data_IF_639175376126
#
_entry.id   IF_639175376126
#
_cell.length_a   1.000
_cell.length_b   1.000
_cell.length_c   1.000
_cell.angle_alpha   90.00
_cell.angle_beta   90.00
_cell.angle_gamma   90.00
#
_symmetry.space_group_name_H-M   'P 1'
#
loop_
_entity.id
_entity.type
_entity.pdbx_description
1 polymer ?
#
# COMPACT_ATOMS: atom_id res chain seq x y z
N UNK A 1 40.78 -26.17 -49.00
CA UNK A 1 39.32 -25.92 -49.97
C UNK A 1 38.19 -25.57 -49.01
N UNK A 2 38.25 -24.89 -48.98
CA UNK A 2 37.49 -23.54 -49.61
C UNK A 2 36.30 -22.89 -49.66
N UNK A 3 36.01 -21.90 -49.26
CA UNK A 3 34.37 -21.92 -49.58
C UNK A 3 33.48 -21.02 -48.58
N UNK A 4 34.08 -20.24 -48.51
CA UNK A 4 33.11 -18.84 -47.40
C UNK A 4 32.02 -18.52 -48.26
N UNK A 5 31.17 -18.22 -47.55
CA UNK A 5 29.95 -17.58 -47.55
C UNK A 5 29.29 -16.00 -46.65
N UNK A 6 29.74 -14.94 -47.16
CA UNK A 6 29.37 -13.73 -46.18
C UNK A 6 28.51 -13.32 -47.27
N UNK A 7 27.30 -13.38 -46.63
CA UNK A 7 25.87 -12.78 -47.05
C UNK A 7 25.78 -11.16 -46.39
N UNK A 8 26.09 -9.87 -46.68
CA UNK A 8 25.76 -8.68 -46.57
C UNK A 8 24.68 -8.57 -46.37
N UNK A 9 24.24 -7.67 -45.06
CA UNK A 9 22.98 -7.27 -44.48
C UNK A 9 22.75 -5.64 -44.86
N UNK A 10 21.95 -5.45 -46.05
CA UNK A 10 21.45 -4.40 -46.85
C UNK A 10 20.40 -4.13 -46.19
N UNK A 11 20.50 -2.86 -45.55
CA UNK A 11 19.02 -2.27 -44.97
C UNK A 11 18.29 -1.48 -45.48
N UNK A 12 17.09 -1.83 -46.12
CA UNK A 12 15.48 -1.32 -46.54
C UNK A 12 14.41 -1.63 -45.73
N UNK A 13 13.62 -0.61 -45.18
CA UNK A 13 12.39 -1.32 -44.59
C UNK A 13 11.21 -1.33 -46.08
N UNK A 14 10.90 -1.83 -46.05
CA UNK A 14 9.56 -1.42 -46.47
C UNK A 14 8.56 -0.54 -46.32
N UNK A 15 8.52 0.63 -46.65
CA UNK A 15 6.77 1.58 -46.98
C UNK A 15 5.42 0.46 -47.43
N UNK A 16 5.12 0.99 -46.57
CA UNK A 16 3.08 0.20 -46.52
C UNK A 16 2.34 1.38 -46.70
N UNK A 17 1.81 2.09 -47.38
CA UNK A 17 0.79 2.78 -47.97
C UNK A 17 -0.03 3.24 -46.99
N UNK A 18 -1.22 4.26 -46.73
CA UNK A 18 -1.86 4.76 -45.93
C UNK A 18 -2.86 4.96 -47.13
N UNK A 19 -4.10 4.73 -46.71
CA UNK A 19 -5.04 5.21 -47.82
C UNK A 19 -5.62 6.72 -47.59
N UNK A 20 -6.11 7.20 -48.58
CA UNK A 20 -6.22 9.14 -48.95
C UNK A 20 -7.95 8.67 -47.99
N UNK A 21 -8.02 9.96 -47.35
CA UNK A 21 -9.34 10.49 -46.94
C UNK A 21 -9.28 11.72 -47.76
N UNK A 22 -10.81 11.76 -48.84
CA UNK A 22 -11.03 13.21 -49.40
C UNK A 22 -11.47 14.17 -48.51
N UNK A 23 -11.22 15.10 -48.94
CA UNK A 23 -11.93 16.30 -48.01
C UNK A 23 -13.21 16.30 -48.55
N UNK A 24 -13.95 16.92 -47.82
CA UNK A 24 -15.38 17.48 -47.84
C UNK A 24 -15.60 18.26 -46.38
N UNK A 25 -15.46 20.11 -46.71
CA UNK A 25 -16.07 21.06 -45.75
C UNK A 25 -17.04 20.92 -44.93
N UNK A 26 -17.36 21.36 -43.79
CA UNK A 26 -18.45 22.47 -43.61
C UNK A 26 -17.87 22.85 -41.83
N UNK A 27 -17.79 23.67 -42.04
CA UNK A 27 -17.23 24.64 -41.07
C UNK A 27 -18.62 25.09 -39.80
N UNK A 28 -18.13 24.59 -38.68
CA UNK A 28 -19.06 25.73 -37.32
C UNK A 28 -18.56 26.86 -36.71
N UNK A 29 -19.72 27.41 -36.27
CA UNK A 29 -19.33 28.58 -35.38
C UNK A 29 -18.49 28.85 -34.54
N UNK A 30 -18.30 30.47 -34.56
CA UNK A 30 -17.05 30.99 -33.51
C UNK A 30 -17.19 31.31 -32.21
N UNK A 31 -17.05 30.38 -31.05
CA UNK A 31 -17.09 30.60 -29.83
C UNK A 31 -16.10 31.99 -29.79
N UNK A 32 -16.88 33.00 -28.26
CA UNK A 32 -15.63 34.09 -28.10
C UNK A 32 -14.25 34.27 -27.56
N UNK A 33 -13.57 34.60 -28.23
CA UNK A 33 -11.76 35.06 -28.28
C UNK A 33 -11.56 34.87 -26.59
N UNK A 34 -10.33 34.52 -26.10
CA UNK A 34 -9.50 34.88 -25.31
C UNK A 34 -8.63 35.51 -25.36
N UNK A 35 -8.64 36.47 -24.37
CA UNK A 35 -7.27 37.71 -24.59
C UNK A 35 -6.38 37.36 -23.78
N UNK A 36 -5.04 37.30 -24.16
CA UNK A 36 -3.97 37.15 -23.22
C UNK A 36 -3.55 38.11 -22.80
N UNK A 37 -3.52 38.58 -21.51
CA UNK A 37 -2.74 39.41 -20.54
C UNK A 37 -1.89 38.63 -19.71
N UNK A 38 -0.52 38.69 -19.65
CA UNK A 38 0.39 38.16 -18.73
C UNK A 38 0.43 38.72 -17.28
N UNK A 39 0.73 38.56 -16.21
CA UNK A 39 0.71 38.67 -15.04
C UNK A 39 1.15 37.43 -14.26
N UNK A 40 2.64 36.98 -13.59
CA UNK A 40 2.90 36.35 -12.62
C UNK A 40 2.26 35.76 -11.42
N UNK A 41 2.12 34.83 -10.94
CA UNK A 41 2.14 34.01 -9.51
C UNK A 41 3.06 34.62 -8.69
N UNK A 42 2.54 35.60 -7.59
CA UNK A 42 3.42 35.41 -5.91
C UNK A 42 2.56 35.29 -5.15
N UNK A 43 2.73 33.95 -3.76
CA UNK A 43 1.97 33.52 -3.19
C UNK A 43 1.41 34.49 -1.97
N UNK A 44 0.30 34.31 -1.55
CA UNK A 44 -0.24 35.17 -0.20
C UNK A 44 0.20 34.80 0.76
N UNK A 45 1.40 35.30 1.75
CA UNK A 45 1.28 34.83 3.18
C UNK A 45 0.43 35.98 3.92
N UNK A 46 -0.32 35.50 4.89
CA UNK A 46 -1.55 36.13 5.99
C UNK A 46 -0.32 36.17 6.59
N UNK A 47 -0.46 38.06 6.73
CA UNK A 47 0.61 38.02 8.22
C UNK A 47 -0.25 39.15 9.01
N UNK A 48 -0.53 38.51 10.52
CA UNK A 48 -1.04 39.37 11.45
C UNK A 48 -0.55 40.88 11.48
N UNK A 49 -1.94 41.41 11.89
CA UNK A 49 -1.32 42.91 12.34
C UNK A 49 -1.11 43.21 13.75
N UNK A 50 -0.20 43.54 14.44
CA UNK A 50 0.43 44.55 15.54
C UNK A 50 -0.01 45.51 15.27
N UNK A 51 -0.21 46.84 15.99
CA UNK A 51 -0.18 47.82 16.15
C UNK A 51 0.84 48.92 17.00
N UNK A 52 1.45 49.60 16.38
CA UNK A 52 2.18 50.58 16.86
C UNK A 52 2.19 51.80 17.97
N UNK A 53 2.28 52.05 18.67
CA UNK A 53 2.44 53.27 19.84
C UNK A 53 2.38 54.39 19.26
N UNK A 54 1.66 55.55 19.12
CA UNK A 54 2.67 56.77 18.50
C UNK A 54 2.51 57.77 19.69
N UNK A 55 3.66 58.50 20.21
CA UNK A 55 4.03 59.40 20.65
C UNK A 55 3.49 60.90 20.57
N UNK A 56 2.63 61.46 21.20
CA UNK A 56 2.62 63.02 21.71
C UNK A 56 2.64 63.02 22.87
N UNK A 57 3.63 64.77 23.45
CA UNK A 57 3.35 65.89 22.63
C UNK A 57 4.45 66.65 23.99
N UNK A 58 5.23 67.88 22.80
CA UNK A 58 5.93 68.60 23.22
C UNK A 58 5.41 69.85 24.31
N UNK A 59 5.86 70.25 25.32
CA UNK A 59 6.47 72.03 26.21
C UNK A 59 7.06 71.72 26.41
N UNK A 60 7.26 72.99 26.61
CA UNK A 60 8.73 73.82 26.58
C UNK A 60 8.25 74.22 28.04
N UNK A 61 9.06 74.70 29.03
CA UNK A 61 9.67 76.07 29.96
C UNK A 61 11.13 76.44 30.14
N UNK A 62 11.14 77.35 30.11
CA UNK A 62 12.67 78.00 30.33
C UNK A 62 12.90 78.40 31.72
N UNK A 63 14.23 78.08 32.57
CA UNK A 63 14.73 79.44 33.17
C UNK A 63 16.23 78.77 34.15
N UNK A 64 17.05 79.71 33.79
CA UNK A 64 17.99 79.65 35.16
C UNK A 64 18.84 78.73 36.26
N UNK A 65 20.53 78.91 35.71
CA UNK A 65 21.39 78.94 36.28
C UNK A 65 21.39 78.81 37.90
N UNK A 66 22.57 77.67 38.48
CA UNK A 66 23.61 78.17 39.13
C UNK A 66 23.99 77.10 40.24
N UNK A 67 25.17 77.33 40.03
CA UNK A 67 26.66 76.67 41.33
C UNK A 67 26.81 75.31 41.80
N UNK A 68 27.79 74.53 41.21
CA UNK A 68 28.59 74.24 42.21
C UNK A 68 28.00 73.38 43.54
N UNK A 69 28.70 72.11 43.48
CA UNK A 69 29.26 71.36 44.70
C UNK A 69 29.66 70.35 44.41
N UNK A 70 31.22 69.41 44.46
CA UNK A 70 31.65 68.56 43.86
C UNK A 70 31.92 68.19 44.84
N UNK A 71 31.28 67.24 45.65
CA UNK A 71 31.39 65.99 46.93
C UNK A 71 32.06 65.00 46.37
N UNK A 72 33.69 64.52 46.52
CA UNK A 72 34.13 63.71 46.86
C UNK A 72 33.66 62.81 47.82
N UNK A 73 32.56 61.75 47.11
CA UNK A 73 32.20 60.33 47.95
C UNK A 73 33.53 59.69 47.97
N UNK A 74 34.10 59.01 48.60
CA UNK A 74 34.52 57.59 49.10
C UNK A 74 34.06 56.81 49.55
N UNK A 75 33.53 56.02 48.19
CA UNK A 75 32.88 54.83 48.31
C UNK A 75 34.03 53.74 48.54
N UNK A 76 33.54 52.50 49.79
CA UNK A 76 34.63 51.72 49.96
C UNK A 76 34.49 50.82 48.70
N UNK A 77 35.10 50.35 48.00
CA UNK A 77 35.50 49.44 46.99
C UNK A 77 35.13 47.83 47.91
N UNK A 78 34.19 47.39 47.62
CA UNK A 78 33.88 46.18 48.09
C UNK A 78 34.22 45.48 46.62
N UNK A 79 35.62 44.39 47.27
CA UNK A 79 35.51 43.37 46.30
C UNK A 79 34.84 42.62 45.89
N UNK A 80 34.09 42.33 44.96
CA UNK A 80 33.17 41.78 44.50
C UNK A 80 33.80 40.77 43.85
N UNK A 81 34.15 39.40 44.47
CA UNK A 81 34.76 38.52 43.48
C UNK A 81 33.40 38.11 43.02
N UNK A 82 33.37 38.38 41.71
CA UNK A 82 32.46 37.51 40.46
C UNK A 82 33.15 36.63 40.51
N UNK A 83 31.93 35.58 40.85
CA UNK A 83 31.97 34.21 40.47
C UNK A 83 31.88 33.49 39.19
N UNK A 84 32.99 33.24 38.79
CA UNK A 84 33.31 32.94 37.01
C UNK A 84 31.72 32.41 36.96
N UNK A 85 31.52 32.69 35.71
CA UNK A 85 30.30 31.86 35.26
C UNK A 85 30.72 30.22 34.87
N UNK A 86 29.94 29.85 35.42
CA UNK A 86 29.96 28.18 35.76
C UNK A 86 29.50 28.04 34.52
N UNK A 87 30.64 27.06 33.54
CA UNK A 87 30.89 26.46 32.29
C UNK A 87 29.83 26.06 31.97
N UNK A 88 29.34 26.42 31.03
CA UNK A 88 27.51 26.00 30.59
C UNK A 88 27.79 24.40 30.23
N UNK A 89 26.95 23.64 30.66
CA UNK A 89 27.08 22.43 30.20
C UNK A 89 26.78 21.71 29.13
N UNK A 90 27.64 21.15 28.80
CA UNK A 90 27.74 21.08 27.02
C UNK A 90 26.85 20.59 26.85
N UNK A 91 26.15 20.74 25.52
CA UNK A 91 25.08 20.56 24.95
C UNK A 91 24.32 19.09 24.30
N UNK A 92 23.38 18.64 24.08
CA UNK A 92 23.07 17.57 24.22
C UNK A 92 24.13 17.13 22.27
N UNK A 93 24.51 15.53 22.47
CA UNK A 93 25.26 15.36 21.34
C UNK A 93 24.33 13.94 20.55
N UNK A 94 24.81 14.11 19.16
CA UNK A 94 23.94 13.29 18.20
C UNK A 94 23.58 11.78 19.24
N UNK A 95 24.72 11.20 19.89
CA UNK A 95 24.73 9.49 20.23
C UNK A 95 23.87 9.54 21.67
N UNK A 96 23.63 10.67 22.05
CA UNK A 96 22.33 10.87 23.12
C UNK A 96 21.16 10.48 22.38
N UNK A 97 21.09 10.24 21.14
CA UNK A 97 19.76 9.69 20.60
C UNK A 97 19.80 8.56 19.51
N UNK A 98 21.07 7.95 19.08
CA UNK A 98 21.78 7.07 18.55
C UNK A 98 21.10 5.01 19.91
N UNK A 99 20.49 4.60 18.95
CA UNK A 99 19.91 3.11 19.36
C UNK A 99 20.42 1.87 19.06
N UNK A 100 21.29 0.77 18.85
CA UNK A 100 22.47 -0.04 18.97
C UNK A 100 21.12 -1.15 18.51
N UNK A 101 19.81 -1.43 19.23
CA UNK A 101 19.54 -2.35 19.91
C UNK A 101 18.21 -2.38 20.13
N UNK A 102 17.10 -2.88 19.35
CA UNK A 102 17.43 -4.33 18.86
C UNK A 102 17.84 -4.34 17.48
N UNK A 103 18.97 -5.05 16.99
CA UNK A 103 19.63 -4.96 15.66
C UNK A 103 18.43 -6.02 15.05
N UNK A 104 18.15 -5.34 13.40
CA UNK A 104 16.75 -6.10 12.68
C UNK A 104 17.50 -7.03 11.89
N UNK A 105 16.83 -8.40 12.03
CA UNK A 105 17.32 -9.79 11.59
C UNK A 105 17.94 -9.34 9.96
N UNK A 106 19.04 -9.73 9.21
CA UNK A 106 19.26 -9.61 8.08
C UNK A 106 18.84 -10.35 7.02
N UNK A 107 18.18 -10.02 6.16
CA UNK A 107 17.53 -10.60 5.16
C UNK A 107 18.07 -10.21 3.73
N UNK A 108 17.88 -11.74 2.66
CA UNK A 108 18.41 -11.58 1.42
C UNK A 108 17.40 -11.75 0.97
N UNK A 109 17.08 -10.18 -0.46
CA UNK A 109 16.50 -10.29 -1.44
C UNK A 109 16.18 -11.07 -2.30
N UNK A 110 15.45 -11.54 -3.09
CA UNK A 110 15.05 -12.09 -4.04
C UNK A 110 15.66 -11.62 -5.11
N UNK A 111 16.64 -12.19 -6.52
CA UNK A 111 17.09 -12.03 -7.23
C UNK A 111 16.44 -10.71 -8.07
N UNK A 112 14.90 -11.51 -8.23
CA UNK A 112 13.50 -10.68 -9.16
C UNK A 112 12.50 -10.66 -7.83
N UNK A 113 12.70 -9.59 -8.26
CA UNK A 113 11.15 -8.71 -7.83
C UNK A 113 9.77 -9.34 -7.93
N UNK A 114 9.26 -9.84 -6.81
CA UNK A 114 7.90 -10.42 -6.59
C UNK A 114 8.25 -11.81 -6.09
N UNK A 115 9.67 -12.19 -6.02
CA UNK A 115 9.82 -13.74 -5.80
C UNK A 115 10.45 -13.92 -4.27
N UNK A 116 10.84 -14.64 -3.56
CA UNK A 116 10.07 -15.05 -2.56
C UNK A 116 11.77 -14.60 -1.38
N UNK A 117 11.90 -13.84 -0.55
CA UNK A 117 13.35 -13.35 0.44
C UNK A 117 13.69 -14.53 1.49
N UNK A 118 15.02 -14.80 1.82
CA UNK A 118 15.65 -16.05 2.30
C UNK A 118 14.88 -16.10 3.77
N UNK A 119 13.60 -15.25 4.24
CA UNK A 119 12.78 -15.55 5.65
C UNK A 119 11.54 -16.02 5.44
N UNK A 120 11.29 -15.91 3.34
CA UNK A 120 9.84 -16.17 3.48
C UNK A 120 9.63 -17.68 3.41
N UNK A 121 8.43 -18.38 3.81
CA UNK A 121 7.48 -19.25 3.71
C UNK A 121 7.21 -19.51 2.29
N UNK A 122 7.67 -20.51 1.43
CA UNK A 122 7.24 -20.54 0.18
C UNK A 122 6.09 -21.39 0.51
N UNK A 123 4.47 -20.82 -0.12
CA UNK A 123 3.39 -21.71 0.04
C UNK A 123 3.24 -22.84 -1.32
N UNK A 124 3.30 -21.98 -2.35
CA UNK A 124 3.24 -22.35 -3.71
C UNK A 124 4.82 -21.95 -4.49
N UNK A 125 5.64 -22.95 -5.22
CA UNK A 125 6.86 -22.83 -6.15
C UNK A 125 7.03 -23.39 -7.47
N UNK A 126 5.59 -23.73 -7.52
CA UNK A 126 4.89 -24.65 -8.76
C UNK A 126 5.27 -26.55 -8.48
N UNK A 127 6.09 -26.66 -7.06
CA UNK A 127 6.23 -28.27 -7.39
C UNK A 127 5.08 -28.95 -6.88
N UNK A 128 4.43 -28.43 -5.61
CA UNK A 128 3.56 -29.39 -4.75
C UNK A 128 2.72 -28.62 -3.81
N UNK A 129 1.76 -28.94 -3.45
CA UNK A 129 0.40 -28.55 -2.53
C UNK A 129 0.70 -29.01 -0.90
N UNK A 130 1.80 -29.26 -0.61
CA UNK A 130 2.62 -29.67 0.58
C UNK A 130 1.91 -29.20 1.89
N UNK A 131 2.07 -27.10 1.60
CA UNK A 131 1.76 -26.14 2.33
C UNK A 131 0.34 -26.16 2.70
N UNK A 132 -0.56 -26.57 1.93
CA UNK A 132 -2.13 -26.53 1.52
C UNK A 132 -2.93 -27.91 2.27
N UNK A 133 -3.73 -27.65 2.33
CA UNK A 133 -5.21 -28.70 3.06
C UNK A 133 -6.21 -28.38 2.11
N UNK A 134 -7.28 -29.13 2.42
CA UNK A 134 -8.70 -29.16 1.93
C UNK A 134 -9.64 -28.37 3.09
N UNK A 135 -10.72 -26.73 2.64
CA UNK A 135 -11.10 -25.96 4.46
C UNK A 135 -11.96 -27.14 4.27
N UNK A 136 -12.62 -27.96 3.59
CA UNK A 136 -13.99 -28.46 3.97
C UNK A 136 -13.36 -29.69 5.09
N UNK A 137 -12.31 -30.54 5.35
CA UNK A 137 -12.18 -31.76 6.24
C UNK A 137 -10.54 -31.84 6.48
N UNK A 138 -9.56 -31.26 5.86
CA UNK A 138 -8.66 -30.54 6.31
C UNK A 138 -7.43 -32.12 5.43
N UNK A 139 -8.39 -32.24 4.48
CA UNK A 139 -7.76 -33.47 3.40
C UNK A 139 -6.25 -32.58 2.69
N UNK A 140 -5.61 -33.29 2.02
CA UNK A 140 -4.60 -33.21 0.92
C UNK A 140 -5.64 -31.98 0.21
N UNK A 141 -4.88 -30.82 -0.36
CA UNK A 141 -5.52 -29.98 -1.60
C UNK A 141 -5.53 -30.93 -2.98
N UNK A 142 -6.68 -30.62 -3.25
CA UNK A 142 -6.35 -31.73 -4.83
C UNK A 142 -6.72 -30.47 -6.37
N UNK A 143 -6.21 -29.21 -6.02
CA UNK A 143 -5.82 -28.62 -7.16
C UNK A 143 -5.22 -28.93 -8.21
N UNK A 144 -5.38 -28.67 -9.27
CA UNK A 144 -4.33 -28.89 -10.13
C UNK A 144 -3.07 -28.51 -11.01
N UNK A 145 -2.13 -29.44 -10.60
CA UNK A 145 -0.77 -28.73 -11.16
C UNK A 145 -0.20 -29.15 -12.55
N UNK A 146 0.08 -27.97 -13.46
CA UNK A 146 0.26 -28.36 -14.65
C UNK A 146 1.40 -27.30 -14.73
N UNK A 147 2.92 -27.86 -15.37
CA UNK A 147 4.18 -26.93 -15.69
C UNK A 147 4.06 -25.93 -14.72
N UNK A 148 4.47 -26.39 -13.57
CA UNK A 148 4.51 -25.40 -12.32
C UNK A 148 3.25 -24.51 -12.35
N UNK A 149 2.40 -24.85 -12.74
CA UNK A 149 1.23 -23.84 -12.64
C UNK A 149 -0.33 -24.22 -11.70
N UNK A 150 -0.40 -23.99 -10.98
CA UNK A 150 -1.74 -24.38 -10.20
C UNK A 150 -2.92 -23.61 -10.25
N UNK A 151 -4.06 -24.71 -10.77
CA UNK A 151 -5.07 -24.24 -11.27
C UNK A 151 -6.31 -24.71 -10.18
N UNK A 152 -7.20 -23.60 -10.09
CA UNK A 152 -8.47 -23.89 -9.29
C UNK A 152 -9.32 -25.50 -9.43
N UNK A 153 -10.13 -25.99 -8.84
CA UNK A 153 -10.65 -27.32 -9.06
C UNK A 153 -12.01 -27.08 -8.55
N UNK A 154 -12.64 -26.09 -9.17
CA UNK A 154 -14.20 -25.67 -8.82
C UNK A 154 -15.75 -26.65 -8.30
N UNK A 155 -15.48 -28.08 -9.00
CA UNK A 155 -16.20 -28.69 -8.49
C UNK A 155 -15.42 -29.91 -7.81
N UNK A 156 -15.01 -29.75 -6.77
CA UNK A 156 -13.94 -30.84 -5.98
C UNK A 156 -14.39 -30.30 -4.73
N UNK A 157 -13.20 -30.71 -3.63
CA UNK A 157 -13.34 -30.48 -2.51
C UNK A 157 -13.39 -28.78 -2.11
N UNK A 158 -13.41 -28.09 -3.17
CA UNK A 158 -13.72 -26.30 -2.47
C UNK A 158 -12.54 -25.94 -2.08
N UNK A 159 -12.55 -24.91 -1.45
CA UNK A 159 -11.53 -23.69 -1.10
C UNK A 159 -10.26 -24.54 -0.44
N UNK A 160 -8.90 -23.68 -0.68
CA UNK A 160 -8.26 -24.69 0.08
C UNK A 160 -7.49 -23.90 1.38
N UNK A 161 -6.88 -23.87 2.10
CA UNK A 161 -5.73 -23.00 3.09
C UNK A 161 -4.64 -23.98 3.47
N UNK A 162 -3.66 -23.08 3.72
CA UNK A 162 -2.43 -23.17 4.69
C UNK A 162 -2.87 -24.06 5.61
N UNK A 163 -1.66 -25.25 6.09
CA UNK A 163 -1.67 -26.01 6.92
C UNK A 163 -0.81 -25.13 8.14
N UNK A 164 -0.25 -23.91 7.85
CA UNK A 164 0.59 -23.44 8.88
C UNK A 164 -0.57 -22.00 9.16
N UNK A 165 -0.37 -21.59 10.61
CA UNK A 165 -1.55 -20.05 10.98
C UNK A 165 -0.67 -18.97 10.94
N UNK A 166 -1.11 -18.02 10.58
CA UNK A 166 -0.34 -17.14 10.72
C UNK A 166 -1.30 -15.80 11.32
N UNK A 167 -0.68 -14.93 12.19
CA UNK A 167 -0.91 -13.28 12.65
C UNK A 167 -0.46 -12.44 11.93
N UNK A 168 0.36 -11.58 11.73
CA UNK A 168 0.52 -10.84 11.13
C UNK A 168 2.01 -10.92 10.22
N UNK A 169 1.96 -10.42 9.02
CA UNK A 169 2.58 -10.76 8.02
C UNK A 169 2.40 -10.07 6.34
N UNK A 170 4.01 -10.29 5.76
CA UNK A 170 3.82 -9.81 4.49
C UNK A 170 3.64 -11.04 3.54
N UNK A 171 2.63 -10.87 2.55
CA UNK A 171 1.99 -11.63 1.45
C UNK A 171 2.44 -11.63 0.20
N UNK A 172 2.86 -12.31 -0.92
CA UNK A 172 2.59 -12.21 -2.48
C UNK A 172 1.82 -13.73 -2.99
N UNK A 173 1.24 -13.39 -3.73
CA UNK A 173 1.18 -14.30 -4.67
C UNK A 173 0.22 -13.29 -6.08
N UNK A 174 0.92 -13.99 -7.53
CA UNK A 174 0.35 -14.15 -8.76
C UNK A 174 -0.46 -15.14 -8.95
N UNK A 175 -1.56 -14.21 -10.05
CA UNK A 175 -2.80 -15.27 -10.29
C UNK A 175 -3.10 -14.61 -11.91
N UNK A 176 -3.55 -15.47 -12.44
CA UNK A 176 -4.29 -15.25 -14.14
C UNK A 176 -5.33 -15.67 -14.28
N UNK A 177 -6.58 -15.08 -14.85
CA UNK A 177 -7.24 -15.38 -15.47
C UNK A 177 -7.31 -15.79 -16.88
N UNK A 178 -7.75 -16.93 -17.61
CA UNK A 178 -7.47 -17.90 -18.47
C UNK A 178 -8.14 -16.50 -19.44
N UNK A 179 -7.71 -16.90 -21.08
CA UNK A 179 -7.75 -15.62 -21.93
C UNK A 179 -8.92 -16.47 -22.89
N UNK A 180 -9.69 -17.29 -22.32
CA UNK A 180 -11.01 -17.73 -22.77
C UNK A 180 -12.32 -17.37 -22.17
N UNK A 181 -11.73 -16.85 -20.97
CA UNK A 181 -12.32 -16.38 -19.97
C UNK A 181 -13.94 -16.02 -20.33
N UNK A 182 -15.51 -16.48 -19.74
CA UNK A 182 -16.75 -16.25 -19.73
C UNK A 182 -17.24 -16.35 -18.30
N UNK A 183 -18.48 -15.20 -19.03
CA UNK A 183 -19.39 -14.35 -17.75
C UNK A 183 -19.10 -13.36 -17.32
N UNK A 184 -19.72 -12.75 -16.60
CA UNK A 184 -20.14 -11.35 -16.05
C UNK A 184 -20.54 -10.91 -14.54
N UNK A 185 -20.31 -10.27 -14.21
CA UNK A 185 -19.66 -9.40 -12.84
C UNK A 185 -19.30 -10.71 -12.07
N UNK A 186 -19.48 -11.01 -10.96
CA UNK A 186 -18.93 -11.47 -9.64
C UNK A 186 -19.44 -13.40 -10.32
N UNK A 187 -19.64 -13.66 -11.73
CA UNK A 187 -19.77 -15.00 -12.26
C UNK A 187 -18.72 -14.93 -13.20
N UNK A 188 -17.57 -14.27 -13.02
CA UNK A 188 -16.40 -14.19 -14.49
C UNK A 188 -15.08 -14.20 -13.47
N UNK A 189 -14.80 -15.33 -13.78
CA UNK A 189 -13.06 -15.24 -12.75
C UNK A 189 -12.99 -15.36 -11.51
N UNK A 190 -14.09 -15.47 -10.57
CA UNK A 190 -13.82 -15.41 -9.17
C UNK A 190 -13.17 -16.28 -8.11
N UNK A 191 -12.34 -15.35 -7.37
CA UNK A 191 -11.61 -16.34 -6.42
C UNK A 191 -11.79 -15.24 -5.36
N UNK A 192 -11.12 -15.45 -4.10
CA UNK A 192 -10.62 -14.74 -3.34
C UNK A 192 -9.51 -15.22 -2.40
N UNK A 193 -8.33 -14.42 -1.94
CA UNK A 193 -7.39 -14.53 -0.92
C UNK A 193 -7.90 -14.19 0.25
N UNK A 194 -8.50 -14.75 1.51
CA UNK A 194 -8.44 -14.91 2.66
C UNK A 194 -7.40 -14.56 3.61
N UNK A 195 -7.42 -13.61 3.74
CA UNK A 195 -6.11 -12.96 5.11
C UNK A 195 -6.29 -13.70 6.16
N UNK A 196 -7.27 -14.06 6.98
CA UNK A 196 -7.48 -14.71 7.47
C UNK A 196 -9.03 -16.09 7.43
N UNK A 197 -8.71 -17.37 7.20
CA UNK A 197 -9.30 -17.91 7.64
C UNK A 197 -9.73 -18.47 8.91
N UNK A 198 -11.53 -17.92 9.65
CA UNK A 198 -11.79 -18.52 10.36
C UNK A 198 -12.84 -19.79 10.59
N UNK A 199 -12.64 -19.63 9.79
CA UNK A 199 -13.99 -21.15 9.31
C UNK A 199 -13.85 -22.10 8.38
N UNK A 200 -14.96 -22.71 7.94
CA UNK A 200 -15.84 -23.31 6.68
C UNK A 200 -16.22 -22.40 5.81
N UNK A 201 -16.45 -23.23 4.73
CA UNK A 201 -16.79 -21.91 3.64
C UNK A 201 -16.07 -20.80 3.45
N UNK A 202 -16.70 -19.70 3.09
CA UNK A 202 -16.07 -18.53 3.19
C UNK A 202 -16.04 -17.54 4.08
N UNK A 203 -16.38 -18.11 5.33
CA UNK A 203 -15.78 -17.57 6.57
C UNK A 203 -14.15 -16.84 6.51
N UNK A 204 -14.03 -15.79 7.23
CA UNK A 204 -12.79 -15.11 6.92
C UNK A 204 -12.74 -13.49 6.63
N UNK A 205 -11.68 -13.09 6.33
CA UNK A 205 -11.12 -11.91 5.28
C UNK A 205 -10.95 -11.79 4.25
N UNK A 206 -11.84 -11.78 3.51
CA UNK A 206 -11.53 -11.83 1.86
C UNK A 206 -10.86 -10.93 1.27
N UNK A 207 -9.88 -10.45 0.79
CA UNK A 207 -9.44 -10.03 -0.32
C UNK A 207 -9.60 -10.54 -1.68
N UNK A 208 -10.34 -10.10 -2.28
CA UNK A 208 -11.36 -10.20 -3.68
C UNK A 208 -10.25 -10.51 -5.35
N UNK A 209 -10.47 -11.60 -5.37
CA UNK A 209 -9.91 -11.93 -7.01
C UNK A 209 -10.98 -12.00 -8.13
N UNK A 210 -11.56 -11.06 -8.59
CA UNK A 210 -12.18 -11.46 -10.04
C UNK A 210 -11.12 -11.01 -11.79
N UNK A 211 -11.76 -11.28 -12.50
CA UNK A 211 -11.64 -10.47 -13.90
C UNK A 211 -12.39 -8.99 -13.93
N UNK A 212 -11.86 -8.10 -13.68
CA UNK A 212 -12.49 -7.01 -13.46
C UNK A 212 -11.63 -5.99 -14.79
N UNK A 213 -11.38 -6.35 -15.94
CA UNK A 213 -10.62 -6.22 -16.71
C UNK A 213 -11.93 -6.10 -18.03
N UNK A 214 -12.51 -5.03 -17.96
CA UNK A 214 -13.71 -4.81 -19.04
C UNK A 214 -15.19 -5.44 -18.92
N UNK A 215 -15.07 -5.60 -17.43
CA UNK A 215 -16.58 -6.24 -15.98
C UNK A 215 -16.65 -5.62 -15.42
N UNK A 216 -18.11 -4.83 -15.71
CA UNK A 216 -18.61 -3.77 -14.51
C UNK A 216 -19.26 -4.69 -13.50
N UNK A 217 -19.00 -4.80 -12.32
CA UNK A 217 -20.07 -5.32 -10.68
C UNK A 217 -19.82 -4.36 -9.85
N UNK A 218 -20.54 -4.54 -8.86
CA UNK A 218 -20.76 -3.81 -7.66
C UNK A 218 -19.04 -2.98 -7.23
N UNK A 219 -18.71 -1.90 -6.57
CA UNK A 219 -17.66 -1.48 -6.15
C UNK A 219 -16.96 -2.46 -5.50
N UNK A 220 -17.75 -2.49 -4.18
CA UNK A 220 -17.00 -2.88 -2.97
C UNK A 220 -16.99 -4.24 -3.27
N UNK A 221 -17.21 -4.81 -4.10
CA UNK A 221 -16.85 -6.57 -4.68
C UNK A 221 -16.44 -6.58 -5.68
N UNK A 222 -15.41 -5.84 -6.29
CA UNK A 222 -14.80 -5.89 -7.74
C UNK A 222 -13.02 -6.62 -7.00
N UNK A 223 -12.13 -6.52 -8.30
CA UNK A 223 -11.21 -7.15 -7.78
C UNK A 223 -10.27 -6.12 -7.18
N UNK A 224 -9.29 -6.38 -5.94
CA UNK A 224 -8.68 -5.30 -5.13
C UNK A 224 -9.58 -5.04 -4.07
N UNK A 225 -11.25 -5.29 -3.87
CA UNK A 225 -11.71 -5.01 -2.73
C UNK A 225 -11.59 -5.54 -1.54
N UNK A 226 -11.26 -5.12 -0.14
CA UNK A 226 -11.91 -6.34 0.68
C UNK A 226 -13.32 -6.23 0.95
N UNK A 227 -13.78 -7.21 0.32
CA UNK A 227 -14.93 -7.80 0.37
C UNK A 227 -16.27 -7.03 1.14
N UNK A 228 -17.01 -6.60 0.41
CA UNK A 228 -18.00 -5.85 0.57
C UNK A 228 -17.71 -4.60 1.52
N UNK A 229 -16.70 -4.38 2.16
CA UNK A 229 -16.38 -3.51 3.15
C UNK A 229 -16.16 -1.96 2.63
N UNK A 230 -15.04 -1.87 1.48
CA UNK A 230 -14.55 -0.96 0.95
C UNK A 230 -14.51 -1.25 -0.81
N UNK A 231 -14.28 -0.26 -1.31
CA UNK A 231 -13.52 -0.43 -2.83
C UNK A 231 -12.54 -0.32 -2.85
N UNK A 232 -12.20 -0.53 -4.23
CA UNK A 232 -10.40 -0.20 -4.10
C UNK A 232 -10.05 1.32 -4.78
N UNK A 233 -8.90 1.77 -4.48
CA UNK A 233 -8.33 3.25 -4.73
C UNK A 233 -8.55 3.05 -6.19
N UNK A 234 -8.11 1.78 -6.85
CA UNK A 234 -8.53 1.73 -8.60
C UNK A 234 -8.16 0.76 -8.86
N UNK A 235 -8.78 0.49 -10.84
CA UNK A 235 -9.14 -0.91 -10.94
C UNK A 235 -7.45 -1.02 -11.50
N UNK A 236 -6.53 -1.61 -11.39
CA UNK A 236 -5.29 -2.47 -12.22
C UNK A 236 -5.11 -3.64 -13.04
N UNK A 237 -6.39 -3.68 -13.00
CA UNK A 237 -6.74 -5.12 -13.68
C UNK A 237 -5.83 -5.00 -15.23
N UNK A 238 -4.62 -6.65 -15.70
CA UNK A 238 -4.09 -6.69 -16.63
C UNK A 238 -5.40 -7.36 -17.70
N UNK A 239 -5.30 -7.52 -18.80
CA UNK A 239 -6.44 -8.35 -19.27
C UNK A 239 -6.55 -9.68 -19.34
N UNK A 240 -7.37 -10.65 -19.47
CA UNK A 240 -7.21 -11.83 -19.77
C UNK A 240 -5.91 -12.66 -19.89
N UNK A 241 -5.65 -13.55 -19.92
CA UNK A 241 -3.99 -14.45 -20.68
C UNK A 241 -3.12 -13.65 -19.84
N UNK A 242 -2.79 -12.56 -19.11
CA UNK A 242 -1.88 -11.79 -18.35
C UNK A 242 -1.64 -12.25 -16.91
N UNK A 243 -0.77 -12.34 -16.70
CA UNK A 243 -0.05 -12.61 -14.48
C UNK A 243 -0.77 -11.47 -13.99
N UNK A 244 -1.02 -11.50 -13.16
CA UNK A 244 -1.46 -10.39 -12.13
C UNK A 244 -0.93 -10.53 -10.65
N UNK A 245 -0.51 -9.38 -10.45
CA UNK A 245 0.26 -9.88 -8.25
C UNK A 245 -0.28 -9.19 -7.16
N UNK A 246 -0.71 -9.68 -6.56
CA UNK A 246 -0.52 -8.97 -5.17
C UNK A 246 0.03 -8.93 -4.31
N UNK A 247 0.67 -7.78 -3.59
CA UNK A 247 1.63 -7.50 -2.69
C UNK A 247 0.99 -7.23 -1.38
N UNK A 248 0.65 -7.68 -0.46
CA UNK A 248 -0.11 -7.39 1.12
C UNK A 248 0.85 -7.04 1.82
N UNK A 249 0.09 -6.69 3.12
CA UNK A 249 0.26 -6.52 4.22
C UNK A 249 -0.81 -6.83 5.02
N UNK A 250 -0.58 -7.92 5.81
CA UNK A 250 -1.42 -8.08 6.87
C UNK A 250 -1.45 -7.87 8.23
N UNK A 251 -2.63 -7.10 8.77
CA UNK A 251 -2.43 -6.89 10.68
C UNK A 251 -3.43 -7.91 10.83
N UNK A 252 -3.52 -8.83 11.56
CA UNK A 252 -4.51 -9.37 12.20
C UNK A 252 -5.23 -9.18 13.35
N UNK A 253 -6.25 -8.95 13.48
CA UNK A 253 -7.15 -7.87 14.60
C UNK A 253 -6.43 -8.83 16.12
N UNK A 254 -6.69 -7.89 17.03
CA UNK A 254 -6.10 -8.16 18.63
C UNK A 254 -7.82 -8.21 19.36
N UNK A 255 -7.46 -9.35 20.09
CA UNK A 255 -8.63 -9.11 20.93
C UNK A 255 -8.74 -9.47 22.62
N UNK A 256 -9.42 -8.71 23.59
CA UNK A 256 -9.62 -8.68 25.09
C UNK A 256 -10.11 -10.12 25.23
N UNK A 257 -9.87 -10.62 26.28
CA UNK A 257 -10.12 -11.86 27.37
C UNK A 257 -11.44 -12.14 27.26
N UNK A 258 -12.63 -10.99 26.65
CA UNK A 258 -13.98 -11.61 26.95
C UNK A 258 -14.32 -11.48 25.66
N UNK A 259 -13.21 -11.71 24.27
CA UNK A 259 -13.60 -11.46 23.41
C UNK A 259 -13.71 -10.23 21.98
N UNK A 260 -13.96 -9.07 22.62
CA UNK A 260 -13.99 -7.54 22.26
C UNK A 260 -12.94 -7.15 21.47
N UNK A 261 -12.84 -6.49 20.46
CA UNK A 261 -12.00 -6.54 19.79
C UNK A 261 -10.93 -5.44 20.45
N UNK A 262 -9.83 -5.43 20.85
CA UNK A 262 -8.66 -4.30 21.29
C UNK A 262 -8.00 -3.61 20.27
N UNK A 263 -8.18 -4.29 19.08
CA UNK A 263 -7.52 -3.36 17.90
C UNK A 263 -7.97 -4.09 16.79
N UNK A 264 -8.69 -3.60 15.69
CA UNK A 264 -8.99 -4.04 14.45
C UNK A 264 -7.64 -4.60 13.54
N UNK A 265 -8.49 -5.29 12.66
CA UNK A 265 -7.90 -5.81 11.34
C UNK A 265 -7.38 -4.80 10.45
N UNK A 266 -5.89 -4.49 10.22
CA UNK A 266 -5.54 -3.28 8.79
C UNK A 266 -5.30 -4.61 8.04
N UNK A 267 -5.17 -3.77 6.72
CA UNK A 267 -4.81 -4.60 4.79
C UNK A 267 -3.88 -2.92 4.30
N UNK A 268 -2.89 -3.38 4.31
CA UNK A 268 -2.56 -2.92 2.69
C UNK A 268 -1.84 -3.39 1.55
N UNK A 269 -2.74 -2.76 0.40
CA UNK A 269 -2.33 -4.21 -0.73
C UNK A 269 -1.92 -3.42 -2.03
N UNK A 270 -1.50 -3.75 -2.70
CA UNK A 270 -0.55 -3.61 -4.07
C UNK A 270 -1.07 -4.39 -5.14
N UNK A 271 -1.93 -4.41 -5.99
CA UNK A 271 -2.33 -4.57 -7.33
C UNK A 271 -1.11 -4.45 -8.44
N UNK A 272 -0.45 -5.16 -9.19
CA UNK A 272 0.42 -5.21 -10.21
C UNK A 272 1.50 -3.50 -9.88
N UNK A 273 1.71 -3.52 -8.52
CA UNK A 273 2.32 -2.60 -8.02
C UNK A 273 1.66 -1.05 -7.90
N UNK A 274 0.54 -1.23 -8.58
CA UNK A 274 -0.55 -0.13 -7.91
C UNK A 274 -1.16 0.33 -6.30
N UNK A 275 -0.84 0.96 -5.59
CA UNK A 275 -2.23 0.77 -4.24
C UNK A 275 -3.13 0.82 -4.29
N UNK A 276 -4.16 -0.55 -4.23
CA UNK A 276 -5.58 -0.22 -4.19
C UNK A 276 -6.31 -0.53 -2.74
N UNK A 277 -5.66 -0.70 -1.75
CA UNK A 277 -5.91 -0.61 -0.31
C UNK A 277 -4.77 0.26 0.29
N UNK A 278 -5.41 1.23 1.24
CA UNK A 278 -3.88 2.21 2.51
C UNK A 278 -4.36 1.78 3.54
N UNK A 279 -3.88 0.89 4.38
CA UNK A 279 -4.21 0.60 5.51
C UNK A 279 -5.29 0.61 5.81
N UNK A 280 -6.09 -0.13 5.14
CA UNK A 280 -7.81 0.14 5.10
C UNK A 280 -7.86 -0.71 7.01
N UNK A 281 -8.47 -0.07 7.55
CA UNK A 281 -9.13 -0.41 9.02
C UNK A 281 -11.02 -1.35 8.35
N UNK A 282 -10.45 -2.77 8.77
CA UNK A 282 -11.89 -3.50 8.39
C UNK A 282 -12.35 -3.69 9.87
N UNK A 283 -14.07 -4.01 9.90
CA UNK A 283 -14.90 -4.34 10.50
C UNK A 283 -15.06 -5.54 11.23
N UNK A 284 -14.57 -6.03 10.92
CA UNK A 284 -15.10 -7.88 11.12
C UNK A 284 -14.61 -8.83 9.90
N UNK A 285 -15.32 -10.03 9.59
CA UNK A 285 -14.83 -10.87 8.58
C UNK A 285 -15.84 -10.17 7.55
N UNK A 286 -15.40 -10.60 6.35
CA UNK A 286 -16.36 -10.88 5.13
C UNK A 286 -17.72 -11.54 4.63
N UNK A 287 -18.55 -10.93 4.60
CA UNK A 287 -19.89 -11.15 3.99
C UNK A 287 -20.60 -11.14 2.97
N UNK A 288 -20.92 -12.51 2.43
CA UNK A 288 -21.92 -12.09 1.20
C UNK A 288 -23.27 -11.11 1.88
N UNK A 289 -23.92 -11.86 2.91
CA UNK A 289 -25.42 -11.39 3.65
C UNK A 289 -25.18 -10.66 5.19
N UNK A 290 -25.25 -9.09 5.23
CA UNK A 290 -25.33 -8.96 6.52
C UNK A 290 -23.97 -7.91 6.84
N UNK A 291 -23.67 -6.86 8.11
CA UNK A 291 -22.92 -6.28 8.39
C UNK A 291 -21.60 -7.59 8.73
N UNK A 292 -20.76 -6.63 8.83
CA UNK A 292 -18.92 -7.21 9.25
C UNK A 292 -19.51 -7.52 10.65
N UNK A 293 -18.76 -8.66 11.39
CA UNK A 293 -18.67 -8.75 13.02
C UNK A 293 -17.61 -9.12 12.81
N UNK A 294 -17.15 -9.05 14.04
CA UNK A 294 -15.53 -9.82 14.68
C UNK A 294 -15.72 -10.78 15.10
N UNK A 295 -14.84 -12.01 15.15
CA UNK A 295 -15.13 -13.06 15.75
C UNK A 295 -13.43 -13.07 16.70
N UNK A 296 -13.60 -13.73 17.29
CA UNK A 296 -12.21 -13.91 18.12
C UNK A 296 -11.34 -15.04 17.66
N UNK A 297 -10.30 -14.80 17.07
CA UNK A 297 -9.12 -15.49 16.93
C UNK A 297 -7.75 -15.13 17.04
N UNK A 298 -6.61 -15.80 17.42
CA UNK A 298 -5.51 -15.62 17.46
C UNK A 298 -4.26 -15.65 16.03
N UNK A 299 -4.31 -17.13 15.91
CA UNK A 299 -3.80 -17.20 13.80
C UNK A 299 -4.75 -17.83 13.27
N UNK A 300 -4.59 -18.03 11.90
CA UNK A 300 -5.33 -18.16 10.77
C UNK A 300 -4.87 -18.66 9.69
N UNK A 301 -4.89 -19.82 9.03
CA UNK A 301 -4.62 -20.07 7.66
C UNK A 301 -5.05 -18.60 7.11
N UNK A 302 -4.15 -19.05 5.52
CA UNK A 302 -4.37 -18.08 4.48
C UNK A 302 -5.04 -18.85 3.42
N UNK A 303 -6.38 -18.64 2.95
CA UNK A 303 -7.40 -19.58 2.37
C UNK A 303 -7.19 -18.68 0.55
N UNK A 304 -7.44 -19.69 -0.12
CA UNK A 304 -8.10 -19.97 -1.47
C UNK A 304 -8.60 -20.23 -2.24
N UNK A 305 -10.23 -19.38 -2.58
CA UNK A 305 -11.57 -19.63 -2.84
C UNK A 305 -11.16 -20.56 -4.12
N UNK A 306 -12.01 -21.60 -4.46
CA UNK A 306 -12.90 -22.29 -4.99
C UNK A 306 -14.38 -21.88 -5.40
N UNK A 307 -14.82 -20.81 -5.97
CA UNK A 307 -15.95 -19.65 -6.02
C UNK A 307 -16.60 -21.08 -7.08
N UNK A 308 -17.95 -21.35 -6.70
CA UNK A 308 -18.87 -21.87 -7.40
C UNK A 308 -19.53 -22.00 -8.59
N UNK A 309 -19.01 -20.50 -9.56
CA UNK A 309 -19.46 -20.00 -10.59
C UNK A 309 -18.53 -21.10 -11.52
N UNK A 310 -19.71 -20.75 -12.88
CA UNK A 310 -19.17 -21.50 -14.36
C UNK A 310 -18.57 -21.01 -14.76
N UNK A 311 -17.70 -20.05 -14.78
CA UNK A 311 -16.61 -19.56 -15.76
C UNK A 311 -15.53 -20.47 -15.23
N UNK A 312 -14.52 -20.42 -16.23
CA UNK A 312 -13.27 -20.98 -16.30
C UNK A 312 -12.47 -20.95 -14.95
N UNK A 313 -11.42 -21.91 -14.40
CA UNK A 313 -11.13 -21.90 -13.37
C UNK A 313 -9.79 -20.83 -13.68
N UNK A 314 -9.51 -20.06 -13.19
CA UNK A 314 -8.23 -18.85 -12.64
C UNK A 314 -6.98 -20.21 -12.31
N UNK A 315 -5.45 -19.63 -12.06
CA UNK A 315 -4.42 -20.26 -11.81
C UNK A 315 -3.24 -19.55 -10.89
N UNK A 316 -2.66 -19.85 -10.18
CA UNK A 316 -1.69 -19.52 -9.33
C UNK A 316 -0.19 -19.80 -9.69
N UNK A 317 0.13 -18.82 -8.94
CA UNK A 317 1.92 -19.16 -9.06
C UNK A 317 2.68 -18.19 -7.87
N UNK A 318 3.28 -18.91 -7.86
CA UNK A 318 5.00 -17.60 -6.72
C UNK A 318 4.02 -17.33 -5.54
N UNK A 319 3.87 -18.26 -4.97
CA UNK A 319 2.62 -17.88 -3.18
C UNK A 319 3.96 -17.55 -2.39
N UNK A 320 4.62 -17.02 -1.41
CA UNK A 320 5.08 -17.23 -0.73
C UNK A 320 4.45 -15.49 0.72
N UNK A 321 5.14 -16.07 2.00
CA UNK A 321 4.48 -15.57 3.05
C UNK A 321 5.69 -15.28 4.29
N UNK A 322 5.88 -14.01 4.75
CA UNK A 322 7.08 -13.92 5.11
C UNK A 322 6.36 -13.12 6.84
N UNK A 323 6.14 -13.59 8.18
CA UNK A 323 5.80 -13.81 9.40
C UNK A 323 6.58 -12.12 9.68
N UNK A 324 5.95 -11.16 10.01
CA UNK A 324 6.29 -9.91 10.63
C UNK A 324 5.90 -9.71 12.08
N UNK A 325 7.07 -9.91 12.87
CA UNK A 325 6.44 -9.37 14.46
C UNK A 325 6.38 -8.09 15.13
N UNK A 326 5.38 -7.70 15.36
CA UNK A 326 4.79 -6.69 15.70
C UNK A 326 4.91 -5.06 14.87
N UNK A 327 3.51 -5.01 13.90
CA UNK A 327 3.71 -3.91 13.03
C UNK A 327 2.93 -2.39 14.02
N UNK A 328 2.93 -2.81 15.49
CA UNK A 328 2.42 -1.97 15.92
C UNK A 328 3.50 -0.69 16.13
N UNK A 329 2.68 0.14 16.71
CA UNK A 329 4.13 1.51 17.01
C UNK A 329 4.98 1.07 17.97
N UNK A 330 6.10 0.45 18.04
CA UNK A 330 7.25 0.41 18.66
C UNK A 330 7.43 1.60 19.67
N UNK A 331 7.20 1.58 20.80
CA UNK A 331 7.35 2.81 21.82
C UNK A 331 8.94 3.43 21.21
#
# INVERSE_FOLDING_TARGET
MGGDAVSTWDGKCPEMSAPQCKSGGQTPPPGPGVNVGGGGWRGTHANLRVPVYSSGTMVRSNFSSLIVLAAIAVVPFAAHAQAAPAAAAPGPKHEDTEFYQPVPPVVTPAATVGAAPSDAVKLFDGTDLSQWVAVKDGSPADWVITDGILTVKKGGLGNIETKQRFKDYQLHLEWRIPANITGESQGRGNSGVFLASTGKGDAGYELQILDSYNNPTYTNGMLGSLYKQTAPLANAARKPGEWQSYDIVWNAPRFNADGSVQTPAFATVFENGVLVENHFQLKGETLYVGQPVYKAYDTAPIKLQAHGDKSEPLSFRNIWVRPVHDIGPSH
#
